data_IF_972850393236
#
_entry.id   IF_972850393236
#
_cell.length_a   1.000
_cell.length_b   1.000
_cell.length_c   1.000
_cell.angle_alpha   90.00
_cell.angle_beta   90.00
_cell.angle_gamma   90.00
#
_symmetry.space_group_name_H-M   'P 1'
#
loop_
_entity.id
_entity.type
_entity.pdbx_description
1 polymer ?
#
# COMPACT_ATOMS: atom_id res chain seq x y z
N UNK A 1 -0.82 12.62 19.54
CA UNK A 1 0.13 12.85 20.22
C UNK A 1 0.77 12.33 20.89
N UNK A 2 1.92 11.73 20.79
CA UNK A 2 2.54 10.50 21.50
C UNK A 2 2.78 11.24 22.62
N UNK A 3 2.95 10.56 23.82
CA UNK A 3 2.92 10.89 25.77
C UNK A 3 4.23 10.40 25.80
N UNK A 4 4.97 11.58 26.59
CA UNK A 4 6.61 11.47 27.10
C UNK A 4 6.26 10.24 27.75
N UNK A 5 7.71 9.25 27.59
CA UNK A 5 7.57 8.25 28.66
C UNK A 5 8.08 8.82 30.52
N UNK A 6 7.67 8.22 31.19
CA UNK A 6 7.65 8.39 32.18
C UNK A 6 9.40 7.98 32.19
N UNK A 7 9.88 8.71 33.82
CA UNK A 7 11.13 8.14 34.03
C UNK A 7 11.69 6.78 33.91
N UNK A 8 10.71 5.93 34.75
CA UNK A 8 10.69 4.71 35.13
C UNK A 8 10.97 3.67 33.82
N UNK A 9 10.16 3.98 32.56
CA UNK A 9 10.34 3.47 31.47
C UNK A 9 11.38 3.76 30.90
N UNK A 10 11.94 5.21 31.29
CA UNK A 10 13.10 5.62 30.07
C UNK A 10 14.51 4.53 31.13
N UNK A 11 14.40 4.29 32.64
CA UNK A 11 15.82 3.40 32.99
C UNK A 11 15.18 2.10 32.63
N UNK A 12 13.95 1.30 32.80
CA UNK A 12 13.69 0.47 32.52
C UNK A 12 13.29 0.05 31.28
N UNK A 13 13.26 0.77 30.43
CA UNK A 13 13.40 0.33 28.91
C UNK A 13 14.05 0.29 27.71
N UNK A 14 14.01 -0.37 26.26
CA UNK A 14 14.89 -0.40 25.43
C UNK A 14 15.70 0.83 25.49
N UNK A 15 16.98 0.49 24.88
CA UNK A 15 17.74 2.05 24.66
C UNK A 15 17.62 2.84 24.37
N UNK A 16 17.99 3.68 24.61
CA UNK A 16 17.69 5.74 24.25
C UNK A 16 17.06 5.43 22.97
N UNK A 17 17.88 5.17 21.59
CA UNK A 17 17.69 5.09 20.83
C UNK A 17 15.81 4.61 20.13
N UNK A 18 15.46 3.74 20.54
CA UNK A 18 14.11 3.26 20.66
C UNK A 18 12.96 3.78 21.29
N UNK A 19 13.47 4.39 22.45
CA UNK A 19 12.76 5.60 23.20
C UNK A 19 12.14 6.87 22.43
N UNK A 20 12.95 7.49 21.97
CA UNK A 20 12.79 8.77 21.48
C UNK A 20 12.08 8.47 20.45
N UNK A 21 12.26 7.05 19.37
CA UNK A 21 11.97 7.27 18.38
C UNK A 21 10.49 7.73 17.72
N UNK A 22 9.74 7.33 18.65
CA UNK A 22 8.29 7.39 18.43
C UNK A 22 8.05 9.34 18.32
N UNK A 23 8.97 10.04 18.86
CA UNK A 23 8.97 11.34 18.92
C UNK A 23 9.77 11.80 17.55
N UNK A 24 10.53 11.76 16.93
CA UNK A 24 11.22 12.32 15.89
C UNK A 24 10.58 12.33 14.53
N UNK A 25 10.83 13.42 14.07
CA UNK A 25 10.19 13.37 12.66
C UNK A 25 11.17 12.87 11.61
N UNK A 26 10.66 12.97 10.31
CA UNK A 26 11.10 11.82 9.40
C UNK A 26 13.23 12.98 8.95
N UNK A 27 13.46 14.16 9.29
CA UNK A 27 14.34 14.95 9.21
C UNK A 27 15.37 13.96 10.40
N UNK A 28 14.79 14.39 11.64
CA UNK A 28 15.63 13.86 12.73
C UNK A 28 16.09 12.59 12.43
N UNK A 29 15.03 11.55 12.21
CA UNK A 29 15.60 10.28 12.19
C UNK A 29 16.54 10.04 10.63
N UNK A 30 16.51 10.84 9.82
CA UNK A 30 17.84 10.33 8.92
C UNK A 30 19.12 10.69 9.63
N UNK A 31 19.03 11.83 10.35
CA UNK A 31 19.97 12.21 11.04
C UNK A 31 20.41 11.52 12.28
N UNK A 32 19.69 10.97 13.18
CA UNK A 32 19.82 9.66 13.84
C UNK A 32 20.04 8.37 13.72
N UNK A 33 19.74 8.10 12.25
CA UNK A 33 20.65 6.83 11.75
C UNK A 33 22.00 7.26 10.84
N UNK A 34 22.73 8.22 10.92
CA UNK A 34 24.17 8.39 11.25
C UNK A 34 24.63 8.55 12.16
N UNK A 35 24.58 8.52 13.39
CA UNK A 35 25.60 8.39 14.30
C UNK A 35 26.39 7.75 14.63
N UNK A 36 25.82 6.48 14.55
CA UNK A 36 26.48 4.99 15.15
C UNK A 36 25.82 3.72 14.29
N UNK A 37 26.59 2.64 14.31
CA UNK A 37 26.29 1.38 13.82
C UNK A 37 24.56 1.09 14.66
N UNK A 38 24.71 1.27 16.32
CA UNK A 38 23.11 0.86 17.54
C UNK A 38 22.42 1.68 16.80
N UNK A 39 22.56 3.06 16.50
CA UNK A 39 21.51 4.06 16.43
C UNK A 39 20.66 3.65 14.56
N UNK A 40 21.49 3.27 13.53
CA UNK A 40 21.35 3.02 12.47
C UNK A 40 20.58 1.94 12.54
N UNK A 41 21.01 1.03 13.24
CA UNK A 41 20.25 0.25 13.08
C UNK A 41 18.66 -0.11 13.73
N UNK A 42 18.40 0.92 14.38
CA UNK A 42 17.26 1.05 15.08
C UNK A 42 16.07 2.16 14.31
N UNK A 43 16.96 3.47 13.74
CA UNK A 43 16.03 4.15 12.87
C UNK A 43 16.25 3.79 11.29
N UNK A 44 16.69 3.64 10.86
CA UNK A 44 16.85 2.77 9.61
C UNK A 44 16.03 2.26 9.36
N UNK A 45 15.03 1.08 10.17
CA UNK A 45 13.52 0.47 9.74
C UNK A 45 12.94 1.39 9.85
N UNK A 46 12.69 1.81 10.78
CA UNK A 46 11.69 3.45 10.63
C UNK A 46 11.64 4.16 9.21
N UNK A 47 12.67 4.75 8.62
CA UNK A 47 12.62 5.29 7.57
C UNK A 47 12.86 4.76 6.55
N UNK A 48 13.31 3.51 6.66
CA UNK A 48 12.51 2.65 5.52
C UNK A 48 11.50 1.48 5.45
N UNK A 49 10.67 1.76 6.18
CA UNK A 49 9.28 0.85 6.24
C UNK A 49 8.48 1.39 5.43
N UNK A 50 7.60 2.78 5.19
CA UNK A 50 7.31 3.48 4.24
C UNK A 50 8.27 4.68 3.74
N UNK A 51 9.40 4.39 2.18
CA UNK A 51 9.87 5.56 1.93
C UNK A 51 9.13 6.47 0.86
N UNK A 52 8.52 5.91 0.71
CA UNK A 52 7.59 6.87 -0.42
C UNK A 52 6.64 8.18 1.01
N UNK A 53 6.50 8.03 2.41
CA UNK A 53 6.20 8.58 3.16
C UNK A 53 7.26 10.00 3.51
N UNK A 54 8.46 9.37 3.60
CA UNK A 54 9.85 9.93 3.87
C UNK A 54 10.22 11.09 2.02
N UNK A 55 10.36 10.48 1.10
CA UNK A 55 10.27 11.19 0.31
C UNK A 55 9.75 12.65 -0.74
N UNK A 56 8.45 11.94 -0.17
CA UNK A 56 6.79 13.41 0.09
C UNK A 56 7.38 14.30 0.81
N UNK A 57 8.68 14.43 1.92
CA UNK A 57 8.98 15.44 2.29
C UNK A 57 10.20 16.50 2.18
N UNK A 58 10.39 15.63 1.13
CA UNK A 58 11.97 16.32 0.41
C UNK A 58 11.43 17.03 -0.79
N UNK A 59 12.49 18.15 -1.26
CA UNK A 59 12.63 18.80 -2.59
C UNK A 59 12.36 17.96 -3.63
N UNK A 60 11.63 18.05 -5.06
CA UNK A 60 11.30 17.32 -5.53
C UNK A 60 10.71 15.49 -5.90
N UNK A 61 9.48 15.60 -5.08
CA UNK A 61 9.35 14.63 -4.06
C UNK A 61 8.79 13.39 -5.44
N UNK A 62 8.01 14.11 -6.86
CA UNK A 62 7.44 13.30 -7.52
C UNK A 62 8.46 12.56 -7.93
N UNK A 63 9.58 13.17 -8.75
CA UNK A 63 10.54 12.95 -9.60
C UNK A 63 11.50 11.89 -8.38
N UNK A 64 12.05 11.83 -7.47
CA UNK A 64 12.54 10.96 -6.43
C UNK A 64 11.74 9.94 -6.00
N UNK A 65 10.30 9.70 -6.01
CA UNK A 65 9.62 8.56 -6.14
C UNK A 65 10.10 7.98 -7.38
N UNK A 66 9.61 8.55 -8.77
CA UNK A 66 10.01 7.55 -9.58
C UNK A 66 11.72 6.86 -9.79
N UNK A 67 12.39 7.80 -9.42
CA UNK A 67 13.62 7.21 -9.24
C UNK A 67 13.84 6.29 -8.58
N UNK A 68 13.41 6.52 -7.03
CA UNK A 68 13.49 5.59 -6.27
C UNK A 68 13.43 4.32 -6.69
N UNK A 69 12.02 4.29 -7.14
CA UNK A 69 11.34 2.97 -7.63
C UNK A 69 11.73 2.43 -9.24
N UNK A 70 12.19 3.25 -9.97
CA UNK A 70 13.06 2.99 -11.00
C UNK A 70 14.74 2.17 -10.40
N UNK A 71 15.50 2.31 -9.71
CA UNK A 71 16.51 2.07 -9.01
C UNK A 71 16.49 0.79 -8.37
N UNK A 72 15.26 0.37 -7.66
CA UNK A 72 14.97 -0.68 -7.02
C UNK A 72 15.56 -2.10 -7.86
N UNK A 73 15.66 -2.21 -8.97
CA UNK A 73 16.39 -3.35 -9.77
C UNK A 73 18.13 -3.61 -9.39
N UNK A 74 18.23 -2.14 -9.14
CA UNK A 74 19.75 -1.98 -9.04
C UNK A 74 20.38 -2.36 -8.09
N UNK A 75 19.64 -2.03 -6.49
CA UNK A 75 19.60 -2.00 -4.94
C UNK A 75 19.43 -3.35 -4.29
N UNK A 76 18.82 -4.18 -5.26
CA UNK A 76 18.50 -5.55 -5.19
C UNK A 76 19.63 -6.57 -5.31
N UNK A 77 20.56 -5.82 -6.10
CA UNK A 77 21.84 -6.47 -6.74
C UNK A 77 22.73 -6.42 -5.89
N UNK A 78 22.61 -4.83 -4.95
CA UNK A 78 24.07 -4.26 -4.41
C UNK A 78 23.68 -4.81 -2.81
N UNK A 79 24.94 -4.12 -2.42
CA UNK A 79 24.62 -3.90 -0.98
C UNK A 79 23.79 -3.10 0.33
N UNK A 80 22.61 -2.71 -1.01
CA UNK A 80 21.53 -1.78 -1.00
C UNK A 80 20.82 -3.02 -0.65
N UNK A 81 20.48 -3.77 -0.60
CA UNK A 81 19.61 -5.58 -1.11
C UNK A 81 18.95 -5.49 0.77
N UNK A 82 19.89 -5.24 2.04
CA UNK A 82 19.15 -4.77 2.98
C UNK A 82 18.41 -3.90 3.29
N UNK A 83 18.45 -2.63 2.10
CA UNK A 83 17.34 -1.53 2.48
C UNK A 83 16.19 -2.02 2.15
N UNK A 84 16.06 -3.16 1.28
CA UNK A 84 14.63 -3.66 0.11
C UNK A 84 13.94 -4.56 1.29
N UNK A 85 15.02 -4.96 2.12
CA UNK A 85 14.38 -5.83 3.11
C UNK A 85 13.39 -5.17 4.38
N UNK A 86 13.63 -3.89 4.57
CA UNK A 86 13.16 -3.11 5.42
C UNK A 86 11.95 -2.38 4.66
N UNK A 87 11.87 -2.23 3.83
CA UNK A 87 10.21 -1.83 2.88
C UNK A 87 8.98 -2.78 2.91
N UNK A 88 8.20 -2.25 4.17
CA UNK A 88 6.95 -3.15 4.18
C UNK A 88 5.65 -2.43 3.63
N UNK A 89 5.70 -1.33 3.86
CA UNK A 89 4.90 -0.25 3.13
C UNK A 89 5.56 0.05 1.81
N UNK A 90 3.91 0.78 1.45
CA UNK A 90 4.29 1.92 -0.20
C UNK A 90 3.36 2.58 -0.18
N UNK A 91 3.17 3.79 0.73
CA UNK A 91 1.56 4.27 0.98
C UNK A 91 1.93 5.98 -0.13
N UNK A 92 1.32 5.82 -0.94
CA UNK A 92 1.53 6.73 -1.87
C UNK A 92 0.17 8.06 -1.82
N UNK A 93 -0.77 7.85 -0.52
CA UNK A 93 -1.09 9.28 -0.27
C UNK A 93 -0.64 10.43 0.41
N UNK A 94 0.77 10.75 0.96
CA UNK A 94 1.96 11.51 0.77
C UNK A 94 1.98 12.50 -0.18
N UNK A 95 2.05 11.64 -1.15
CA UNK A 95 2.95 12.68 -2.33
C UNK A 95 1.58 13.02 -3.26
N UNK A 96 0.68 12.07 -2.78
CA UNK A 96 -0.20 12.61 -4.41
C UNK A 96 -1.34 13.63 -3.47
N UNK A 97 -1.23 14.01 -1.81
CA UNK A 97 -1.41 14.99 -1.31
C UNK A 97 -1.34 16.56 -2.00
N UNK A 98 0.18 15.91 -2.48
CA UNK A 98 1.23 17.64 -2.96
C UNK A 98 0.44 17.74 -4.00
N UNK A 99 -0.31 17.11 -4.89
CA UNK A 99 -0.76 17.11 -6.58
C UNK A 99 -1.40 18.73 -6.45
N UNK A 100 -2.23 19.05 -5.75
CA UNK A 100 -3.36 19.84 -4.98
C UNK A 100 -2.37 21.09 -5.11
N UNK A 101 -1.05 21.46 -4.87
CA UNK A 101 0.05 22.42 -4.62
C UNK A 101 0.51 23.17 -5.56
N UNK A 102 0.49 24.32 -5.93
CA UNK A 102 0.95 25.02 -7.22
C UNK A 102 2.38 24.61 -7.49
N UNK A 103 3.11 24.37 -6.30
CA UNK A 103 4.56 24.27 -5.99
C UNK A 103 5.01 23.23 -6.80
N UNK A 104 4.17 22.08 -6.83
CA UNK A 104 4.77 21.01 -6.86
C UNK A 104 3.68 20.34 -8.40
N UNK A 105 2.65 20.97 -9.14
CA UNK A 105 2.00 21.18 -10.13
C UNK A 105 2.49 20.50 -11.07
N UNK A 106 3.57 21.18 -11.89
CA UNK A 106 4.07 20.93 -12.85
C UNK A 106 5.36 20.12 -13.41
N UNK A 107 5.52 19.07 -11.74
CA UNK A 107 6.11 18.08 -11.42
C UNK A 107 5.08 16.68 -11.31
N UNK A 108 4.24 17.07 -11.18
CA UNK A 108 3.28 16.12 -10.83
C UNK A 108 2.88 15.79 -12.39
N UNK A 109 2.29 16.96 -13.13
CA UNK A 109 2.39 16.93 -14.71
C UNK A 109 3.61 15.93 -15.10
N UNK A 110 4.96 16.49 -14.53
CA UNK A 110 5.92 15.30 -15.76
C UNK A 110 6.12 14.37 -15.34
N UNK A 111 5.25 13.51 -14.06
CA UNK A 111 5.69 12.20 -13.54
C UNK A 111 4.59 11.58 -13.41
N UNK A 112 3.19 12.02 -13.54
CA UNK A 112 2.14 11.52 -13.27
C UNK A 112 1.96 10.29 -14.35
N UNK A 113 1.98 10.51 -15.44
CA UNK A 113 1.87 9.22 -16.41
C UNK A 113 3.10 8.22 -16.34
N UNK A 114 4.17 8.22 -15.46
CA UNK A 114 5.17 7.58 -14.83
C UNK A 114 5.10 6.43 -14.04
N UNK A 115 4.13 7.30 -12.81
CA UNK A 115 4.25 6.75 -11.68
C UNK A 115 2.60 5.44 -11.63
N UNK A 116 2.89 4.99 -13.27
CA UNK A 116 1.46 4.17 -13.30
C UNK A 116 1.63 3.19 -12.09
N UNK A 117 0.34 2.13 -11.36
CA UNK A 117 -0.32 1.04 -10.78
C UNK A 117 1.05 0.02 -11.41
N UNK A 118 0.76 -0.26 -12.62
CA UNK A 118 1.42 -1.25 -13.40
C UNK A 118 2.98 -0.95 -12.81
N UNK A 119 3.43 0.06 -13.26
CA UNK A 119 5.23 0.23 -12.92
C UNK A 119 5.26 -0.06 -11.69
N UNK A 120 4.76 0.60 -10.69
CA UNK A 120 5.04 0.46 -9.49
C UNK A 120 4.56 -1.27 -9.30
N UNK A 121 3.42 -2.38 -9.27
CA UNK A 121 3.36 -3.19 -8.93
C UNK A 121 4.53 -4.04 -9.62
N UNK A 122 5.45 -3.68 -11.13
CA UNK A 122 6.69 -4.32 -11.60
C UNK A 122 7.50 -4.27 -10.39
N UNK A 123 8.07 -3.29 -9.60
CA UNK A 123 8.92 -3.01 -8.59
C UNK A 123 8.54 -3.97 -7.61
N UNK A 124 7.41 -4.60 -7.26
CA UNK A 124 7.26 -5.70 -5.87
C UNK A 124 8.22 -6.79 -5.72
N UNK A 125 8.70 -7.42 -7.36
CA UNK A 125 9.56 -8.15 -7.03
C UNK A 125 11.10 -7.97 -6.54
N UNK A 126 11.22 -6.72 -6.34
CA UNK A 126 12.52 -6.34 -5.52
C UNK A 126 12.09 -6.10 -4.08
N UNK A 127 10.92 -6.07 -3.34
CA UNK A 127 10.86 -5.85 -2.17
C UNK A 127 10.25 -7.22 -1.25
N UNK A 128 11.26 -7.85 -1.15
CA UNK A 128 10.49 -8.85 -0.66
C UNK A 128 9.74 -8.84 0.97
N UNK A 129 9.87 -8.24 1.16
CA UNK A 129 9.12 -7.78 2.75
C UNK A 129 7.92 -6.59 2.70
N UNK A 130 7.20 -6.36 1.37
CA UNK A 130 6.40 -5.75 0.93
C UNK A 130 4.80 -6.57 1.87
N UNK A 131 3.86 -6.11 2.64
CA UNK A 131 3.02 -6.10 3.14
C UNK A 131 1.40 -4.99 2.51
N UNK A 132 2.09 -3.93 2.92
CA UNK A 132 0.75 -3.33 2.93
C UNK A 132 1.11 -2.00 1.38
N UNK A 133 -0.35 -1.95 0.77
CA UNK A 133 0.08 -0.82 -0.34
C UNK A 133 -0.71 0.29 -0.52
N UNK A 134 -0.54 1.22 -0.48
CA UNK A 134 -1.54 2.31 -0.72
C UNK A 134 -1.75 3.04 -1.85
N UNK A 135 -2.37 2.52 -3.34
CA UNK A 135 -2.52 2.99 -4.25
C UNK A 135 -3.65 4.65 -4.34
N UNK A 136 -4.26 4.97 -3.26
CA UNK A 136 -5.18 5.58 -3.30
C UNK A 136 -5.17 6.90 -4.27
N UNK A 137 -5.90 7.06 -5.34
CA UNK A 137 -5.74 8.25 -6.21
C UNK A 137 -5.26 8.39 -7.27
N UNK A 138 -4.30 7.30 -7.17
CA UNK A 138 -3.35 6.67 -8.45
C UNK A 138 -4.29 6.83 -9.45
N UNK A 139 -3.76 7.65 -10.89
CA UNK A 139 -4.42 7.09 -12.54
C UNK A 139 -3.76 5.49 -12.92
N UNK A 140 -4.52 4.61 -13.41
CA UNK A 140 -4.21 3.72 -14.12
C UNK A 140 -4.21 4.33 -15.56
N UNK A 141 -3.68 4.25 -16.03
CA UNK A 141 -3.37 4.01 -17.09
C UNK A 141 -3.82 2.67 -18.09
N UNK A 142 -4.90 2.83 -18.96
CA UNK A 142 -5.38 2.18 -19.87
C UNK A 142 -4.45 1.37 -20.99
N UNK A 143 -4.02 0.17 -20.68
CA UNK A 143 -2.84 -0.62 -21.82
C UNK A 143 -3.59 -1.96 -22.01
N UNK A 144 -3.79 -2.01 -22.82
CA UNK A 144 -4.61 -3.43 -23.85
C UNK A 144 -3.80 -4.78 -23.93
N UNK A 145 -2.92 -4.88 -23.07
CA UNK A 145 -1.96 -5.81 -22.72
C UNK A 145 -2.11 -6.60 -21.25
N UNK A 146 -2.78 -8.40 -21.01
CA UNK A 146 -2.95 -8.55 -19.46
C UNK A 146 -2.15 -7.94 -18.60
N UNK A 147 -2.42 -7.52 -17.58
CA UNK A 147 -1.20 -7.63 -16.66
C UNK A 147 -0.42 -9.02 -16.39
N UNK A 148 0.35 -8.96 -16.83
CA UNK A 148 1.10 -10.15 -16.81
C UNK A 148 2.59 -10.27 -15.59
N UNK A 149 2.73 -10.88 -14.20
CA UNK A 149 3.87 -10.71 -13.95
C UNK A 149 5.18 -11.42 -14.78
N UNK A 150 5.53 -11.59 -15.91
CA UNK A 150 6.18 -11.61 -16.72
C UNK A 150 7.49 -12.46 -15.91
N UNK A 151 7.70 -13.22 -15.82
CA UNK A 151 9.24 -13.84 -15.12
C UNK A 151 9.42 -13.66 -13.50
N UNK A 152 8.66 -13.02 -12.64
CA UNK A 152 9.12 -12.88 -11.41
C UNK A 152 8.74 -14.54 -10.59
N UNK A 153 9.67 -14.86 -9.80
CA UNK A 153 8.77 -16.62 -8.88
C UNK A 153 7.40 -15.90 -8.53
N UNK A 154 6.52 -15.97 -8.64
CA UNK A 154 5.48 -16.27 -8.04
C UNK A 154 5.31 -15.88 -6.42
N UNK A 155 6.00 -17.10 -6.12
CA UNK A 155 6.71 -17.39 -4.45
C UNK A 155 6.42 -15.75 -3.60
N UNK A 156 7.27 -14.97 -4.13
CA UNK A 156 7.27 -13.55 -3.27
C UNK A 156 6.36 -12.47 -3.71
N UNK A 157 5.60 -11.99 -4.50
CA UNK A 157 4.51 -10.95 -4.54
C UNK A 157 3.08 -11.33 -3.89
N UNK A 158 3.44 -12.71 -3.66
CA UNK A 158 2.49 -13.44 -2.57
C UNK A 158 1.87 -12.46 -1.00
N UNK A 159 3.01 -12.41 -0.79
CA UNK A 159 2.94 -11.85 0.80
C UNK A 159 1.99 -10.28 0.98
N UNK A 160 1.16 -10.18 0.43
CA UNK A 160 0.78 -8.33 0.01
C UNK A 160 -0.89 -8.82 1.49
N UNK A 161 -0.79 -8.46 2.26
CA UNK A 161 -1.87 -8.35 3.23
C UNK A 161 -2.66 -7.50 3.35
N UNK A 162 -2.45 -6.12 2.71
CA UNK A 162 -3.59 -5.64 2.45
C UNK A 162 -3.34 -4.34 1.51
N UNK A 163 -4.58 -4.14 0.20
CA UNK A 163 -4.37 -3.15 -1.16
C UNK A 163 -5.22 -1.92 -0.71
N UNK A 164 -5.26 -0.73 -0.50
CA UNK A 164 -5.81 -0.05 -0.63
C UNK A 164 -5.89 0.94 -2.18
N UNK A 165 -7.31 0.96 -3.13
CA UNK A 165 -7.38 1.49 -4.21
C UNK A 165 -8.41 2.27 -4.08
N UNK A 166 -8.51 3.05 -3.25
CA UNK A 166 -9.82 4.04 -2.89
C UNK A 166 -9.53 5.13 -3.77
N UNK A 167 -10.51 5.46 -4.40
CA UNK A 167 -10.81 6.80 -5.34
C UNK A 167 -9.72 6.69 -6.26
N UNK A 168 -9.47 5.50 -6.94
CA UNK A 168 -8.91 5.09 -8.43
C UNK A 168 -9.50 5.09 -9.19
N UNK A 169 -9.06 6.09 -10.33
CA UNK A 169 -10.32 5.95 -11.54
C UNK A 169 -10.38 4.62 -12.37
N UNK A 170 -9.83 4.28 -12.36
CA UNK A 170 -10.06 2.43 -12.93
C UNK A 170 -9.26 1.70 -12.04
N UNK A 171 -9.45 0.73 -12.06
CA UNK A 171 -9.42 -0.46 -11.31
C UNK A 171 -9.27 -1.93 -12.00
N UNK A 172 -8.37 -2.52 -13.20
CA UNK A 172 -8.48 -3.73 -13.83
C UNK A 172 -8.87 -4.60 -12.69
N UNK A 173 -9.66 -5.92 -12.07
CA UNK A 173 -9.73 -6.49 -11.41
C UNK A 173 -8.92 -7.65 -11.25
N UNK A 174 -8.09 -8.20 -12.59
CA UNK A 174 -7.36 -9.32 -12.93
C UNK A 174 -6.07 -9.44 -12.07
N UNK A 175 -5.24 -7.64 -11.78
CA UNK A 175 -4.11 -8.11 -11.48
C UNK A 175 -4.90 -8.37 -9.73
N UNK A 176 -5.64 -7.46 -8.97
CA UNK A 176 -5.86 -7.85 -7.59
C UNK A 176 -6.07 -9.59 -7.34
N UNK A 177 -6.32 -9.98 -8.21
CA UNK A 177 -6.56 -11.11 -7.86
C UNK A 177 -5.62 -12.14 -7.44
N UNK A 178 -3.95 -11.97 -7.88
CA UNK A 178 -2.50 -11.85 -8.00
C UNK A 178 -2.26 -11.62 -6.30
N UNK A 179 -2.98 -11.39 -5.62
CA UNK A 179 -2.60 -11.35 -4.14
C UNK A 179 -3.50 -12.13 -3.40
N UNK A 180 -3.54 -13.08 -3.85
CA UNK A 180 -4.82 -14.49 -3.12
C UNK A 180 -4.37 -14.47 -1.07
N UNK A 181 -3.45 -13.64 -0.43
CA UNK A 181 -2.75 -13.76 0.68
C UNK A 181 -3.79 -12.51 1.26
N UNK A 182 -4.17 -11.38 0.28
CA UNK A 182 -4.92 -10.15 1.15
C UNK A 182 -6.02 -10.54 2.11
N UNK A 183 -5.91 -9.41 3.17
CA UNK A 183 -6.92 -10.10 4.18
C UNK A 183 -7.58 -8.38 4.32
N UNK A 184 -7.18 -7.32 3.49
CA UNK A 184 -7.78 -6.17 3.75
C UNK A 184 -7.90 -5.43 1.89
N UNK A 185 -8.66 -5.22 1.75
CA UNK A 185 -9.29 -4.73 0.31
C UNK A 185 -9.96 -3.99 0.66
N UNK A 186 -9.56 -2.19 0.36
CA UNK A 186 -10.36 -1.35 -0.40
C UNK A 186 -10.87 -0.92 -1.71
N UNK A 187 -11.83 -1.07 -2.06
CA UNK A 187 -11.99 -0.88 -3.71
C UNK A 187 -13.06 0.81 -3.47
N UNK A 188 -13.30 1.09 -2.39
CA UNK A 188 -13.85 2.21 -2.69
C UNK A 188 -13.91 3.60 -3.12
N UNK A 189 -14.84 3.93 -4.21
CA UNK A 189 -15.22 4.93 -4.99
C UNK A 189 -13.87 4.86 -6.19
N UNK A 190 -13.64 3.76 -6.73
CA UNK A 190 -13.37 3.44 -7.77
C UNK A 190 -14.35 3.09 -8.88
N UNK A 191 -13.91 3.30 -10.46
CA UNK A 191 -14.99 2.78 -11.35
C UNK A 191 -14.93 0.97 -10.87
N UNK A 192 -15.98 1.04 -11.73
CA UNK A 192 -16.41 -0.35 -12.03
C UNK A 192 -16.00 -0.69 -13.57
N UNK A 193 -15.26 -1.90 -13.42
CA UNK A 193 -14.79 -2.24 -15.00
C UNK A 193 -15.87 -3.65 -15.35
N UNK A 194 -16.17 -3.98 -16.46
CA UNK A 194 -17.02 -4.87 -17.16
C UNK A 194 -17.04 -5.65 -16.64
N UNK A 195 -16.11 -6.59 -15.56
CA UNK A 195 -15.78 -7.77 -15.69
C UNK A 195 -15.79 -7.98 -14.02
N UNK A 196 -16.24 -7.06 -13.32
CA UNK A 196 -15.93 -6.89 -11.66
C UNK A 196 -16.66 -7.93 -11.15
N UNK A 197 -17.86 -8.15 -11.39
CA UNK A 197 -18.85 -9.90 -10.81
C UNK A 197 -17.77 -10.84 -11.40
N UNK A 198 -17.46 -10.92 -12.19
CA UNK A 198 -16.68 -12.62 -12.19
C UNK A 198 -14.70 -12.00 -11.75
N UNK A 199 -14.66 -11.35 -11.52
CA UNK A 199 -13.02 -11.16 -10.99
C UNK A 199 -13.20 -10.81 -9.34
N UNK A 200 -13.92 -10.57 -8.85
CA UNK A 200 -14.10 -10.59 -7.46
C UNK A 200 -15.44 -12.11 -6.60
N UNK A 201 -14.67 -13.33 -7.16
CA UNK A 201 -14.69 -14.50 -6.88
C UNK A 201 -14.24 -15.31 -5.40
N UNK A 202 -14.82 -15.78 -5.07
CA UNK A 202 -14.23 -16.37 -3.87
C UNK A 202 -13.00 -16.71 -3.48
N UNK A 203 -12.57 -17.79 -4.81
CA UNK A 203 -11.85 -18.50 -4.81
C UNK A 203 -9.88 -17.36 -4.66
N UNK A 204 -10.27 -16.20 -5.71
CA UNK A 204 -9.60 -15.30 -5.89
C UNK A 204 -8.95 -14.69 -4.48
N UNK A 205 -9.73 -14.38 -3.43
CA UNK A 205 -9.94 -14.21 -2.12
C UNK A 205 -9.99 -15.07 -0.93
N UNK A 206 -9.30 -15.74 -0.76
CA UNK A 206 -9.63 -17.16 0.29
C UNK A 206 -9.49 -16.49 1.92
N UNK A 207 -8.00 -15.68 2.09
CA UNK A 207 -8.18 -14.97 3.27
C UNK A 207 -8.41 -13.72 3.77
N UNK A 208 -9.06 -13.01 2.74
CA UNK A 208 -9.94 -11.58 3.11
C UNK A 208 -10.89 -11.73 4.09
N UNK A 209 -10.54 -11.01 5.21
CA UNK A 209 -11.31 -10.23 6.25
C UNK A 209 -12.10 -9.01 6.30
N UNK A 210 -11.40 -8.20 5.50
CA UNK A 210 -12.12 -6.27 5.03
C UNK A 210 -12.14 -6.11 3.87
N UNK A 211 -13.37 -5.80 3.50
CA UNK A 211 -13.76 -5.67 1.99
C UNK A 211 -14.36 -4.53 1.99
N UNK A 212 -14.15 -2.95 1.69
CA UNK A 212 -14.78 -1.55 1.65
C UNK A 212 -15.08 -1.58 0.07
N UNK A 213 -16.05 -1.27 -0.15
CA UNK A 213 -16.83 -0.97 -1.36
C UNK A 213 -17.71 -0.25 -1.78
N UNK A 214 -17.25 1.07 -1.01
CA UNK A 214 -18.36 2.31 -0.36
C UNK A 214 -18.16 3.07 -2.02
N UNK A 215 -19.30 3.52 -3.10
CA UNK A 215 -19.32 4.21 -3.75
C UNK A 215 -19.68 3.40 -5.14
N UNK A 216 -19.39 2.71 -5.09
CA UNK A 216 -19.66 1.20 -6.50
C UNK A 216 -21.15 1.45 -6.91
N UNK A 217 -21.90 1.91 -6.00
CA UNK A 217 -23.47 1.42 -6.62
C UNK A 217 -23.73 0.40 -6.52
N UNK A 218 -23.30 -0.74 -6.08
CA UNK A 218 -23.69 -1.74 -6.06
C UNK A 218 -25.41 -2.28 -6.23
N UNK A 219 -25.84 -3.30 -6.89
CA UNK A 219 -27.12 -3.47 -6.65
C UNK A 219 -28.02 -4.63 -7.40
N UNK A 220 -28.79 -5.25 -6.22
CA UNK A 220 -29.02 -6.97 -6.93
C UNK A 220 -28.14 -7.61 -7.57
N UNK A 221 -28.21 -8.07 -8.21
CA UNK A 221 -27.05 -9.00 -9.30
C UNK A 221 -25.77 -8.10 -9.62
N UNK A 222 -25.37 -7.12 -9.37
CA UNK A 222 -24.35 -6.40 -8.87
C UNK A 222 -23.25 -6.89 -7.96
N UNK A 223 -23.79 -6.95 -6.88
CA UNK A 223 -23.12 -7.56 -5.82
C UNK A 223 -22.73 -8.82 -5.83
N UNK A 224 -20.75 -9.11 -5.94
CA UNK A 224 -20.01 -9.51 -6.45
C UNK A 224 -19.83 -11.01 -5.60
N UNK A 225 -20.38 -12.19 -6.11
CA UNK A 225 -20.41 -13.58 -5.58
C UNK A 225 -19.38 -13.98 -4.25
N UNK A 226 -17.90 -12.92 -4.37
CA UNK A 226 -16.93 -12.74 -3.43
C UNK A 226 -17.92 -12.35 -1.86
N UNK A 227 -18.79 -11.46 -1.72
CA UNK A 227 -19.34 -11.59 -0.58
C UNK A 227 -20.62 -11.97 0.07
N UNK A 228 -20.98 -12.85 -0.61
CA UNK A 228 -21.94 -14.13 -0.14
C UNK A 228 -21.22 -15.17 -0.04
N UNK A 229 -20.44 -15.83 -0.51
CA UNK A 229 -19.29 -17.01 0.12
C UNK A 229 -18.25 -16.73 1.05
N UNK A 230 -17.45 -15.46 0.90
CA UNK A 230 -16.61 -14.71 1.90
C UNK A 230 -17.68 -14.25 3.26
N UNK A 231 -18.66 -14.35 2.73
CA UNK A 231 -19.52 -13.27 3.98
C UNK A 231 -19.46 -14.29 5.34
N UNK A 232 -19.10 -15.02 6.10
CA UNK A 232 -18.54 -15.71 6.92
C UNK A 232 -17.71 -15.66 7.46
N UNK A 233 -17.00 -15.65 6.68
CA UNK A 233 -15.11 -15.14 6.97
C UNK A 233 -14.42 -13.66 6.98
N UNK A 234 -15.90 -12.94 6.29
CA UNK A 234 -15.54 -11.43 6.59
C UNK A 234 -15.97 -10.52 7.67
N UNK A 235 -14.54 -9.65 8.56
CA UNK A 235 -15.12 -9.44 9.75
C UNK A 235 -15.91 -7.89 9.66
N UNK A 236 -15.36 -7.23 8.39
CA UNK A 236 -16.17 -6.04 7.85
C UNK A 236 -16.37 -6.02 6.63
N UNK A 237 -17.50 -5.43 6.04
CA UNK A 237 -17.86 -5.39 5.24
C UNK A 237 -18.51 -3.90 5.04
N UNK A 238 -18.39 -2.90 4.20
CA UNK A 238 -18.53 -1.52 4.06
C UNK A 238 -19.17 -1.32 2.53
N UNK A 239 -20.83 -0.85 2.71
CA UNK A 239 -21.09 -0.42 1.88
C UNK A 239 -21.59 0.41 2.13
N UNK A 240 -22.06 1.42 1.32
CA UNK A 240 -22.66 2.81 1.60
C UNK A 240 -23.87 2.91 2.70
N UNK A 241 -23.19 3.46 3.66
CA UNK A 241 -24.00 3.47 5.17
C UNK A 241 -25.04 2.00 5.66
N UNK A 242 -25.01 0.66 4.77
CA UNK A 242 -25.55 0.05 6.03
C UNK A 242 -24.41 -0.87 6.27
N UNK A 243 -23.90 -0.70 7.97
CA UNK A 243 -23.00 -1.75 8.81
C UNK A 243 -24.11 -3.10 9.13
N UNK A 244 -24.34 -4.36 8.19
CA UNK A 244 -24.87 -5.29 8.55
C UNK A 244 -23.40 -5.86 8.51
N UNK A 245 -23.67 -5.94 10.02
CA UNK A 245 -22.98 -7.73 10.35
C UNK A 245 -23.68 -8.83 9.54
N UNK A 246 -22.68 -9.75 8.85
CA UNK A 246 -23.19 -10.78 8.58
C UNK A 246 -23.99 -11.30 9.34
N UNK A 247 -25.08 -11.26 9.73
CA UNK A 247 -25.91 -12.06 10.72
C UNK A 247 -26.84 -13.13 9.88
N UNK A 248 -26.46 -14.43 9.52
CA UNK A 248 -27.58 -15.47 9.22
C UNK A 248 -28.98 -15.17 8.67
N UNK A 249 -29.08 -13.79 7.90
CA UNK A 249 -30.69 -13.51 7.31
C UNK A 249 -30.50 -14.06 5.53
N UNK A 250 -29.55 -14.59 5.00
CA UNK A 250 -29.68 -15.00 3.84
C UNK A 250 -29.01 -16.15 3.70
N UNK A 251 -30.38 -17.15 4.18
CA UNK A 251 -30.22 -18.78 2.95
C UNK A 251 -31.86 -18.68 2.20
N UNK A 252 -31.87 -19.04 1.01
CA UNK A 252 -33.01 -19.17 0.67
C UNK A 252 -32.62 -20.90 1.08
#
# INVERSE_FOLDING_TARGET
MAHLPSYKQAIAGPGIPLLISSYLDAADLLLCARVNKEWNNVFNPLIWADPVGIIAKQSNPFRNVYQFLAQLPAFARENAARTCDLITTLDFRPILSLRHLIQHQRQYSDYEYLLTTQFICKTFVHLPNIRFVIFEGLKMEEYKAPFVFMNAPLAEIKKILAISAHGMQELDPNWIKEFYHLVYLDISYTARAENFGMAFNADSFVFLRVLKMRGLRLTGNLVPPLVYSTGRKLWSLVRDNTLRKVSESYIP
#
